data_IF_114108239551
#
_entry.id   IF_114108239551
#
_cell.length_a   1.000
_cell.length_b   1.000
_cell.length_c   1.000
_cell.angle_alpha   90.00
_cell.angle_beta   90.00
_cell.angle_gamma   90.00
#
_symmetry.space_group_name_H-M   'P 1'
#
loop_
_entity.id
_entity.type
_entity.pdbx_description
1 polymer ?
#
# COMPACT_ATOMS: atom_id res chain seq x y z
N UNK A 1 -13.25 -0.10 -12.37
CA UNK A 1 -12.29 -0.73 -13.30
C UNK A 1 -11.01 -0.40 -13.00
N UNK A 2 -9.93 -0.66 -12.94
CA UNK A 2 -8.75 -0.36 -12.50
C UNK A 2 -8.12 1.36 -13.04
N UNK A 3 -8.72 2.70 -11.69
CA UNK A 3 -8.76 3.86 -12.26
C UNK A 3 -9.98 4.28 -11.13
N UNK A 4 -10.56 3.84 -10.68
CA UNK A 4 -11.17 4.66 -9.51
C UNK A 4 -10.77 5.34 -8.15
N UNK A 5 -11.48 6.80 -8.28
CA UNK A 5 -10.56 8.28 -7.25
C UNK A 5 -9.90 7.31 -6.32
N UNK A 6 -10.38 6.15 -5.55
CA UNK A 6 -9.41 5.63 -4.67
C UNK A 6 -8.21 5.30 -4.86
N UNK A 7 -7.88 5.05 -5.93
CA UNK A 7 -6.68 4.55 -6.69
C UNK A 7 -6.00 5.75 -6.82
N UNK A 8 -6.09 6.96 -7.52
CA UNK A 8 -5.98 7.60 -7.99
C UNK A 8 -5.47 8.51 -7.33
N UNK A 9 -6.59 9.57 -6.42
CA UNK A 9 -6.33 10.56 -5.70
C UNK A 9 -6.15 10.33 -4.20
N UNK A 10 -6.45 8.59 -3.65
CA UNK A 10 -5.98 8.63 -2.19
C UNK A 10 -4.31 9.21 -1.80
N UNK A 11 -4.24 9.44 -0.86
CA UNK A 11 -2.63 9.70 -0.22
C UNK A 11 -1.56 8.40 0.02
N UNK A 12 -2.77 7.39 0.68
CA UNK A 12 -2.19 6.21 0.59
C UNK A 12 -2.76 5.10 -0.06
N UNK A 13 -2.33 4.18 -1.18
CA UNK A 13 -3.00 2.83 -1.42
C UNK A 13 -2.55 1.79 -0.53
N UNK A 14 -3.11 0.72 -0.23
CA UNK A 14 -3.04 -0.15 1.15
C UNK A 14 -3.55 -1.46 0.08
N UNK A 15 -2.69 -2.56 -0.67
CA UNK A 15 -3.10 -3.67 -1.31
C UNK A 15 -3.12 -4.66 0.01
N UNK A 16 -4.48 -5.20 0.90
CA UNK A 16 -4.17 -6.09 1.22
C UNK A 16 -4.68 -7.30 0.69
N UNK A 17 -4.12 -8.65 1.86
CA UNK A 17 -4.41 -10.02 1.28
C UNK A 17 -3.54 -10.73 0.23
N UNK A 18 -2.23 -10.39 0.48
CA UNK A 18 -1.30 -10.52 -0.32
C UNK A 18 -1.45 -11.98 -0.43
N UNK A 19 -1.84 -13.10 0.58
CA UNK A 19 -1.67 -14.28 0.39
C UNK A 19 -2.93 -14.91 -0.17
N UNK A 20 -3.49 -14.44 -0.64
CA UNK A 20 -4.70 -14.57 -1.58
C UNK A 20 -3.75 -14.47 -2.50
N UNK A 21 -3.19 -14.17 -3.49
CA UNK A 21 -2.60 -13.83 -4.59
C UNK A 21 -2.35 -15.75 -5.22
N UNK A 22 -1.62 -16.34 -4.96
CA UNK A 22 -1.50 -17.37 -5.42
C UNK A 22 -2.52 -18.47 -5.69
N UNK A 23 -3.70 -17.94 -4.66
CA UNK A 23 -4.83 -19.30 -4.73
C UNK A 23 -6.04 -18.37 -5.92
N UNK A 24 -6.08 -16.96 -6.27
CA UNK A 24 -6.72 -16.42 -7.08
C UNK A 24 -5.90 -16.08 -8.32
N UNK A 25 -4.95 -16.55 -8.46
CA UNK A 25 -4.24 -16.27 -10.18
C UNK A 25 -4.11 -14.73 -10.45
N UNK A 26 -3.93 -14.02 -9.10
CA UNK A 26 -3.10 -12.97 -8.82
C UNK A 26 -1.39 -12.62 -9.13
N UNK A 27 -1.15 -11.57 -9.73
CA UNK A 27 0.43 -11.72 -9.61
C UNK A 27 0.48 -9.95 -8.84
N UNK A 28 1.48 -10.55 -8.21
CA UNK A 28 1.46 -8.82 -7.17
C UNK A 28 2.67 -8.33 -8.15
N UNK A 29 3.92 -8.45 -8.60
CA UNK A 29 4.56 -8.05 -9.64
C UNK A 29 4.02 -7.28 -10.44
N UNK A 30 2.73 -7.64 -11.09
CA UNK A 30 2.26 -7.23 -12.08
C UNK A 30 1.21 -6.09 -11.74
N UNK A 31 0.65 -6.20 -10.38
CA UNK A 31 -0.15 -4.97 -9.80
C UNK A 31 0.91 -4.28 -9.02
N UNK A 32 2.59 -4.65 -8.95
CA UNK A 32 2.98 -3.60 -8.47
C UNK A 32 3.67 -2.63 -9.76
N UNK A 33 3.67 -3.00 -10.37
CA UNK A 33 4.24 -2.17 -11.65
C UNK A 33 2.99 -1.66 -12.35
N UNK A 34 1.30 -1.86 -12.29
CA UNK A 34 0.40 -1.02 -12.34
C UNK A 34 -0.32 0.02 -11.66
N UNK A 35 0.13 -0.45 -10.23
CA UNK A 35 -0.20 0.86 -9.05
C UNK A 35 0.96 1.62 -9.16
N UNK A 36 2.43 1.17 -9.67
CA UNK A 36 3.54 2.42 -9.94
C UNK A 36 2.96 3.42 -11.41
N UNK A 37 2.39 3.25 -12.06
CA UNK A 37 2.18 3.46 -13.58
C UNK A 37 0.95 4.49 -13.07
N UNK A 38 0.10 3.96 -12.27
CA UNK A 38 -1.66 4.94 -12.05
C UNK A 38 -1.16 5.83 -10.64
N UNK A 39 -0.18 5.53 -10.24
CA UNK A 39 -0.03 6.80 -8.94
C UNK A 39 1.38 7.59 -8.99
N UNK A 40 1.88 7.35 -10.11
CA UNK A 40 3.31 8.29 -10.59
C UNK A 40 4.16 7.87 -9.22
N UNK A 41 4.36 9.30 -8.37
CA UNK A 41 5.37 8.97 -6.93
C UNK A 41 4.34 8.29 -5.79
N UNK A 42 2.89 8.71 -5.64
CA UNK A 42 1.97 8.40 -4.38
C UNK A 42 2.22 6.88 -4.01
N UNK A 43 2.85 6.72 -3.10
CA UNK A 43 3.18 5.66 -1.95
C UNK A 43 1.75 4.34 -1.90
N UNK A 44 2.23 3.12 -2.01
CA UNK A 44 1.58 2.40 -2.39
C UNK A 44 1.99 1.20 -1.21
N UNK A 45 1.42 0.36 -0.52
CA UNK A 45 2.02 -0.68 0.93
C UNK A 45 0.95 -1.73 0.23
N UNK A 46 1.92 -3.05 -0.04
CA UNK A 46 1.35 -4.73 -0.06
C UNK A 46 1.69 -4.56 1.71
N UNK A 47 0.03 -5.50 2.02
CA UNK A 47 -0.22 -5.82 3.68
C UNK A 47 -0.78 -7.36 3.62
N UNK A 48 -0.43 -7.43 4.63
CA UNK A 48 -1.03 -8.71 4.87
C UNK A 48 -1.53 -9.00 6.43
N UNK A 49 -2.88 -7.93 6.43
CA UNK A 49 -3.68 -8.00 8.21
C UNK A 49 -3.31 -9.55 8.71
N UNK A 50 -3.51 -10.40 8.14
CA UNK A 50 -3.71 -11.50 9.19
C UNK A 50 -2.58 -12.05 9.73
N UNK A 51 -1.21 -11.94 8.85
CA UNK A 51 0.35 -11.72 9.23
C UNK A 51 0.72 -11.03 10.15
N UNK A 52 0.42 -9.58 9.83
CA UNK A 52 0.78 -8.41 9.88
C UNK A 52 1.87 -7.61 9.13
N UNK A 53 2.06 -8.79 8.56
CA UNK A 53 3.11 -7.96 7.03
C UNK A 53 2.58 -6.85 6.36
N UNK A 54 3.58 -5.43 6.65
CA UNK A 54 3.29 -4.25 5.69
C UNK A 54 2.34 -3.31 6.99
N UNK A 55 1.88 -3.98 8.12
CA UNK A 55 1.04 -3.22 8.76
C UNK A 55 2.13 -2.23 9.38
N UNK A 56 3.88 -2.30 10.15
CA UNK A 56 3.88 -1.31 10.08
C UNK A 56 3.93 -0.30 9.17
N UNK A 57 4.40 -0.72 8.43
CA UNK A 57 4.25 0.60 7.01
C UNK A 57 3.32 1.64 6.77
N UNK A 58 2.17 1.15 7.45
CA UNK A 58 1.27 1.50 7.32
C UNK A 58 1.15 2.56 8.22
N UNK A 59 1.43 1.83 9.49
CA UNK A 59 1.43 2.81 11.03
C UNK A 59 2.37 4.23 10.87
N UNK A 60 3.75 3.58 10.10
CA UNK A 60 4.76 4.42 10.25
C UNK A 60 4.20 5.98 9.04
N UNK A 61 3.46 5.37 8.07
CA UNK A 61 3.48 6.52 7.19
C UNK A 61 1.60 7.39 7.78
N UNK A 62 1.06 6.90 8.74
CA UNK A 62 0.05 7.24 9.39
C UNK A 62 0.74 8.25 10.47
N UNK A 63 1.45 7.76 10.94
CA UNK A 63 2.54 8.38 11.98
C UNK A 63 3.26 10.04 11.46
N UNK A 64 3.99 9.87 10.14
CA UNK A 64 4.72 10.61 9.38
C UNK A 64 3.80 11.68 8.88
N UNK A 65 3.06 10.90 7.85
CA UNK A 65 2.16 12.02 7.12
C UNK A 65 1.22 12.34 7.66
N UNK A 66 0.36 12.37 8.64
CA UNK A 66 -1.28 12.48 9.04
C UNK A 66 -0.47 13.48 10.61
N UNK A 67 -0.36 12.74 11.64
CA UNK A 67 -0.12 12.75 12.81
C UNK A 67 1.46 13.35 12.75
N UNK A 68 2.20 13.84 11.84
CA UNK A 68 3.04 14.89 11.59
C UNK A 68 4.17 14.49 12.83
N UNK A 69 4.41 13.73 13.57
CA UNK A 69 4.98 12.83 14.20
C UNK A 69 6.38 12.51 13.58
N UNK A 70 7.50 13.57 13.84
CA UNK A 70 8.50 13.39 14.05
C UNK A 70 9.44 11.98 14.31
N UNK A 71 9.68 11.20 13.95
CA UNK A 71 10.09 10.10 14.46
C UNK A 71 12.06 10.15 14.40
N UNK A 72 12.38 10.64 15.59
CA UNK A 72 13.59 10.95 16.32
C UNK A 72 13.87 9.84 15.84
N UNK A 73 15.10 9.25 15.14
CA UNK A 73 15.71 8.48 15.02
C UNK A 73 16.44 7.90 16.34
N UNK A 74 16.39 6.95 16.70
CA UNK A 74 16.61 6.30 18.26
C UNK A 74 17.40 4.87 17.37
#
# INVERSE_FOLDING_TARGET
CKGGPGITKSPLLVINKIDLAPYVGADLGVMARDSKQMRGTRPFVFANLRSGEGLNQVIDWIEREVLLLDKQAN
#
